data_IF_314444275178
#
_entry.id   IF_314444275178
#
_cell.length_a   1.000
_cell.length_b   1.000
_cell.length_c   1.000
_cell.angle_alpha   90.00
_cell.angle_beta   90.00
_cell.angle_gamma   90.00
#
_symmetry.space_group_name_H-M   'P 1'
#
loop_
_entity.id
_entity.type
_entity.pdbx_description
1 polymer ?
#
# COMPACT_ATOMS: atom_id res chain seq x y z
N UNK A 1 1.60 -0.22 6.47
CA UNK A 1 0.93 -1.02 5.06
C UNK A 1 1.10 -2.27 5.10
N UNK A 2 -0.14 -2.66 4.70
CA UNK A 2 -0.56 -4.68 4.54
C UNK A 2 -0.49 -4.59 3.14
N UNK A 3 0.18 -5.73 2.97
CA UNK A 3 0.47 -6.22 1.37
C UNK A 3 -0.75 -6.57 0.91
N UNK A 4 -2.05 -6.98 1.32
CA UNK A 4 -3.27 -6.92 0.78
C UNK A 4 -3.80 -5.40 -0.39
N UNK A 5 -3.12 -4.25 0.62
CA UNK A 5 -3.59 -3.03 -0.16
C UNK A 5 -2.52 -2.33 -1.09
N UNK A 6 -1.62 -2.76 -0.85
CA UNK A 6 -0.59 -2.83 -2.01
C UNK A 6 -0.68 -3.57 -2.81
N UNK A 7 -1.24 -4.82 -3.04
CA UNK A 7 -1.52 -5.78 -4.16
C UNK A 7 -2.89 -5.41 -4.96
N UNK A 8 -3.71 -4.41 -4.16
CA UNK A 8 -4.57 -4.22 -4.66
C UNK A 8 -4.65 -2.68 -5.87
N UNK A 9 -3.72 -2.10 -5.20
CA UNK A 9 -3.07 -0.82 -6.29
C UNK A 9 -2.43 -1.26 -7.62
N UNK A 10 -2.53 -0.46 -8.72
CA UNK A 10 -2.22 -0.60 -10.25
C UNK A 10 -0.92 -0.39 -10.07
N UNK A 11 -0.18 -0.80 -11.39
CA UNK A 11 1.60 -0.97 -10.85
C UNK A 11 2.31 0.77 -11.25
N UNK A 12 1.71 1.43 -11.88
CA UNK A 12 1.76 2.89 -12.36
C UNK A 12 1.51 3.80 -10.92
N UNK A 13 0.81 3.03 -10.09
CA UNK A 13 0.18 3.95 -8.70
C UNK A 13 1.24 3.47 -7.71
N UNK A 14 1.67 2.44 -7.55
CA UNK A 14 3.13 1.63 -6.94
C UNK A 14 4.19 2.72 -7.30
N UNK A 15 4.72 2.58 -8.75
CA UNK A 15 5.90 3.54 -8.49
C UNK A 15 5.97 4.43 -8.08
N UNK A 16 4.45 5.78 -8.30
CA UNK A 16 4.82 6.91 -8.01
C UNK A 16 4.43 7.11 -6.06
N UNK A 17 4.25 5.73 -5.83
CA UNK A 17 4.35 6.07 -4.19
C UNK A 17 5.71 5.68 -3.73
N UNK A 18 6.69 4.91 -4.67
CA UNK A 18 7.67 4.33 -3.99
C UNK A 18 8.52 5.66 -4.30
N UNK A 19 8.48 6.40 -5.00
CA UNK A 19 9.32 7.68 -4.90
C UNK A 19 9.18 8.95 -4.43
N UNK A 20 7.79 8.84 -3.89
CA UNK A 20 7.60 9.59 -2.13
C UNK A 20 7.69 8.85 -1.45
N UNK A 21 7.98 7.91 -1.36
CA UNK A 21 8.70 7.28 -0.15
C UNK A 21 9.81 7.35 0.35
N UNK A 22 10.75 7.30 -0.89
CA UNK A 22 11.91 7.56 -1.42
C UNK A 22 12.07 8.98 -0.64
N UNK A 23 12.01 9.87 -1.37
CA UNK A 23 12.06 11.44 -1.00
C UNK A 23 11.56 11.44 0.27
N UNK A 24 10.93 10.97 1.19
CA UNK A 24 10.49 10.73 2.81
C UNK A 24 11.45 10.30 3.24
N UNK A 25 12.56 8.95 3.08
CA UNK A 25 13.63 8.42 3.71
C UNK A 25 14.90 9.64 3.26
N UNK A 26 14.78 9.88 1.97
CA UNK A 26 15.73 11.05 2.00
C UNK A 26 15.69 12.19 2.69
N UNK A 27 14.59 12.83 3.20
CA UNK A 27 14.22 13.49 4.05
C UNK A 27 14.48 13.27 5.71
N UNK A 28 14.14 12.33 5.90
CA UNK A 28 14.34 11.78 7.10
C UNK A 28 16.12 11.52 7.38
N UNK A 29 16.47 11.61 6.48
CA UNK A 29 18.20 11.30 6.47
C UNK A 29 19.20 12.37 6.39
N UNK A 30 18.35 13.46 5.60
CA UNK A 30 19.27 14.92 5.40
C UNK A 30 18.59 15.86 6.32
N UNK A 31 17.33 15.80 6.97
CA UNK A 31 16.82 16.38 7.93
C UNK A 31 17.91 16.74 9.47
N UNK A 32 18.82 15.70 9.41
CA UNK A 32 19.47 15.66 10.70
C UNK A 32 20.73 15.70 10.87
N UNK A 33 21.24 15.78 9.49
CA UNK A 33 22.89 16.45 9.07
C UNK A 33 22.93 17.70 9.36
N UNK A 34 22.42 18.82 9.29
CA UNK A 34 22.61 20.37 9.51
C UNK A 34 21.67 20.60 10.71
N UNK A 35 21.05 19.97 11.19
CA UNK A 35 20.25 20.36 12.80
C UNK A 35 20.74 18.93 14.18
N UNK A 36 21.68 19.79 14.93
CA UNK A 36 22.09 18.96 16.34
C UNK A 36 20.84 18.42 17.45
N UNK A 37 21.56 17.67 17.17
CA UNK A 37 21.01 16.98 18.57
C UNK A 37 20.13 16.15 18.38
N UNK A 38 18.98 16.31 17.42
CA UNK A 38 17.56 15.10 17.06
C UNK A 38 18.12 13.69 17.18
N UNK A 39 17.59 12.96 17.80
CA UNK A 39 17.35 11.64 17.65
C UNK A 39 16.50 10.89 16.17
N UNK A 40 17.96 9.82 15.39
CA UNK A 40 16.98 9.76 14.04
C UNK A 40 15.55 8.83 14.74
N UNK A 41 14.70 8.51 13.39
CA UNK A 41 13.30 8.17 13.77
C UNK A 41 13.73 6.90 12.86
N UNK A 42 14.62 5.86 13.77
CA UNK A 42 14.93 4.48 13.21
C UNK A 42 13.62 3.59 12.80
N UNK A 43 12.33 3.72 13.25
CA UNK A 43 11.43 2.96 13.17
C UNK A 43 10.61 3.94 12.10
N UNK A 44 10.57 5.04 11.97
CA UNK A 44 9.93 5.16 10.22
C UNK A 44 10.64 4.96 9.31
N UNK A 45 11.70 5.07 9.32
CA UNK A 45 12.64 4.57 8.01
C UNK A 45 12.69 3.01 7.99
N UNK A 46 12.13 2.36 9.23
CA UNK A 46 12.40 1.04 9.10
C UNK A 46 11.24 0.42 7.96
N UNK A 47 10.31 0.79 8.55
CA UNK A 47 8.62 0.79 7.69
C UNK A 47 8.55 1.04 6.35
N UNK A 48 9.62 2.59 5.83
CA UNK A 48 9.18 3.04 4.60
C UNK A 48 9.92 1.87 3.77
N UNK A 49 11.46 1.27 4.21
CA UNK A 49 12.48 0.78 3.42
C UNK A 49 11.24 -0.33 3.39
N UNK A 50 10.83 -1.38 4.42
CA UNK A 50 10.16 -2.53 4.28
C UNK A 50 8.95 -2.63 3.50
N UNK A 51 8.53 -1.33 3.86
CA UNK A 51 6.82 -1.02 2.43
C UNK A 51 7.26 -0.89 0.94
N UNK A 52 8.54 -0.27 0.62
CA UNK A 52 9.07 -0.28 -0.97
C UNK A 52 9.72 -1.46 -1.25
N UNK A 53 10.38 -2.13 -0.10
CA UNK A 53 10.54 -3.29 -0.63
C UNK A 53 9.16 -4.52 -1.23
N UNK A 54 8.13 -4.40 -0.44
CA UNK A 54 6.87 -5.01 -0.71
C UNK A 54 6.16 -4.75 -1.88
N UNK A 55 6.24 -3.17 -2.15
CA UNK A 55 5.71 -2.77 -3.64
C UNK A 55 6.91 -3.05 -4.58
N UNK A 56 8.00 -3.03 -4.67
CA UNK A 56 9.07 -3.59 -5.64
C UNK A 56 8.34 -5.40 -5.65
N UNK A 57 8.44 -6.36 -4.78
CA UNK A 57 8.06 -7.23 -4.83
C UNK A 57 6.82 -7.37 -5.65
N UNK A 58 5.50 -6.73 -5.07
CA UNK A 58 3.98 -6.82 -5.93
C UNK A 58 4.43 -6.66 -7.31
N UNK A 59 4.95 -5.56 -7.78
CA UNK A 59 5.25 -5.30 -9.22
C UNK A 59 5.85 -6.40 -9.27
N UNK A 60 6.99 -7.12 -9.26
CA UNK A 60 7.84 -7.96 -9.78
C UNK A 60 6.87 -9.27 -10.42
N UNK A 61 6.12 -9.78 -9.42
CA UNK A 61 5.37 -11.01 -8.88
C UNK A 61 4.00 -10.73 -9.80
N UNK A 62 3.74 -9.39 -10.21
CA UNK A 62 2.66 -9.05 -10.93
C UNK A 62 3.32 -9.26 -12.60
N UNK A 63 3.86 -8.70 -12.93
CA UNK A 63 5.23 -9.33 -14.24
C UNK A 63 5.72 -11.05 -14.64
N UNK A 64 6.16 -11.50 -13.16
CA UNK A 64 6.19 -12.95 -13.57
C UNK A 64 4.72 -13.77 -13.96
N UNK A 65 3.66 -12.98 -13.55
CA UNK A 65 2.19 -13.63 -13.24
C UNK A 65 2.10 -14.46 -12.14
N UNK A 66 2.52 -14.58 -11.34
CA UNK A 66 2.71 -15.45 -9.99
C UNK A 66 1.94 -14.82 -8.70
N UNK A 67 0.79 -13.80 -8.80
CA UNK A 67 0.64 -13.04 -8.20
C UNK A 67 -0.85 -12.69 -8.80
N UNK A 68 -2.03 -13.54 -8.88
CA UNK A 68 -3.34 -13.16 -9.24
C UNK A 68 -4.06 -12.30 -8.42
N UNK A 69 -4.59 -11.19 -8.22
CA UNK A 69 -5.60 -10.88 -6.77
C UNK A 69 -6.29 -11.72 -6.72
N UNK A 70 -6.54 -12.40 -5.43
CA UNK A 70 -7.61 -13.14 -5.17
C UNK A 70 -8.51 -12.19 -5.28
N UNK A 71 -10.17 -12.26 -5.76
CA UNK A 71 -10.81 -11.06 -5.80
C UNK A 71 -11.12 -10.86 -4.76
N UNK A 72 -10.98 -9.37 -4.02
CA UNK A 72 -11.52 -9.33 -2.93
C UNK A 72 -13.17 -9.66 -2.92
N UNK A 73 -13.23 -10.19 -1.74
CA UNK A 73 -14.63 -10.13 -1.43
C UNK A 73 -15.53 -9.24 -1.61
N UNK A 74 -16.24 -8.34 -3.06
CA UNK A 74 -17.27 -7.39 -3.01
C UNK A 74 -18.33 -7.75 -3.95
N UNK A 75 -18.51 -9.15 -3.85
CA UNK A 75 -19.75 -9.68 -4.86
C UNK A 75 -21.08 -10.57 -3.63
N UNK A 76 -20.36 -9.88 -2.57
CA UNK A 76 -21.20 -10.62 -1.11
C UNK A 76 -22.54 -9.47 -0.62
N UNK A 77 -22.70 -8.36 -1.70
CA UNK A 77 -23.79 -7.71 -1.36
C UNK A 77 -24.73 -7.55 -2.42
N UNK A 78 -24.74 -8.58 -3.19
CA UNK A 78 -26.39 -8.91 -4.09
C UNK A 78 -27.20 -10.22 -3.40
N UNK A 79 -27.55 -9.65 -2.47
CA UNK A 79 -28.85 -10.63 -2.32
C UNK A 79 -30.24 -10.02 -3.59
N UNK A 80 -30.63 -10.92 -4.26
CA UNK A 80 -31.50 -10.26 -4.60
C UNK A 80 -32.82 -10.82 -3.95
N UNK A 81 -34.18 -10.51 -4.09
CA UNK A 81 -35.12 -10.99 -3.92
C UNK A 81 -35.80 -10.67 -2.24
N UNK A 82 -36.21 -9.56 -1.96
CA UNK A 82 -37.83 -9.58 -1.33
C UNK A 82 -38.79 -8.62 -1.01
N UNK A 83 -39.18 -8.09 -2.56
CA UNK A 83 -40.85 -7.58 -2.06
C UNK A 83 -41.70 -8.35 -1.40
N UNK A 84 -42.61 -8.64 -1.30
CA UNK A 84 -43.60 -7.62 -0.92
C UNK A 84 -44.10 -7.40 0.99
N UNK A 85 -44.91 -6.44 1.08
CA UNK A 85 -45.87 -6.42 1.91
C UNK A 85 -46.53 -5.16 2.17
N UNK A 86 -47.94 -5.04 1.74
CA UNK A 86 -49.05 -3.95 1.83
C UNK A 86 -49.10 -4.32 3.26
N UNK A 87 -49.18 -2.93 4.03
CA UNK A 87 -50.49 -2.72 5.07
C UNK A 87 -50.16 -1.79 6.27
N UNK A 88 -50.67 -0.47 5.83
CA UNK A 88 -51.67 0.45 6.91
C UNK A 88 -52.57 0.89 5.88
#
# INVERSE_FOLDING_TARGET
>A
MKAKDIRAMAPEEMKAKIADLHRELSIEHGTRSSAGGKSRNYGKMRTIRRTVARMLTAIRAKELGLNAPKPAKKAAAAKPAAAPAAKK
#
